data_IF_011061213259
#
_entry.id   IF_011061213259
#
_cell.length_a   1.000
_cell.length_b   1.000
_cell.length_c   1.000
_cell.angle_alpha   90.00
_cell.angle_beta   90.00
_cell.angle_gamma   90.00
#
_symmetry.space_group_name_H-M   'P 1'
#
loop_
_entity.id
_entity.type
_entity.pdbx_description
1 polymer ?
#
# COMPACT_ATOMS: atom_id res chain seq x y z
N UNK A 1 13.10 19.03 28.45
CA UNK A 1 13.95 18.92 26.88
C UNK A 1 13.15 18.66 25.66
N UNK A 2 13.76 20.19 25.11
CA UNK A 2 13.11 20.27 23.43
C UNK A 2 13.47 19.44 22.85
N UNK A 3 12.56 18.62 22.59
CA UNK A 3 12.88 16.98 21.74
C UNK A 3 12.56 18.05 20.13
N UNK A 4 13.97 17.76 19.86
CA UNK A 4 13.89 18.16 18.38
C UNK A 4 13.21 17.37 17.58
N UNK A 5 12.13 18.26 16.80
CA UNK A 5 11.19 16.84 15.81
C UNK A 5 12.31 16.71 14.65
N UNK A 6 12.19 15.13 14.59
CA UNK A 6 13.05 14.07 13.20
C UNK A 6 12.45 14.49 12.05
N UNK A 7 11.31 14.81 12.18
CA UNK A 7 10.38 14.90 11.00
C UNK A 7 10.32 16.30 10.74
N UNK A 8 10.49 16.54 9.34
CA UNK A 8 10.49 17.75 8.81
C UNK A 8 9.34 18.64 9.10
N UNK A 9 9.10 20.41 9.10
CA UNK A 9 7.79 20.52 8.78
C UNK A 9 7.15 20.53 7.15
N UNK A 10 6.00 20.04 7.83
CA UNK A 10 5.32 19.42 6.26
C UNK A 10 4.54 21.25 5.59
N UNK A 11 4.10 21.94 6.09
CA UNK A 11 3.35 23.46 6.31
C UNK A 11 3.78 23.71 4.60
N UNK A 12 5.09 23.57 4.35
CA UNK A 12 5.55 23.65 2.69
C UNK A 12 5.88 22.53 2.18
N UNK A 13 5.95 22.35 0.55
CA UNK A 13 6.33 21.76 -0.05
C UNK A 13 7.87 21.31 0.03
N UNK A 14 7.91 19.40 0.57
CA UNK A 14 9.24 19.13 0.61
C UNK A 14 9.94 19.39 -0.78
N UNK A 15 11.29 19.10 -0.15
CA UNK A 15 12.68 19.05 -1.21
C UNK A 15 12.28 17.27 -1.87
N UNK A 16 12.52 17.06 -2.64
CA UNK A 16 12.92 15.36 -2.46
C UNK A 16 13.73 14.76 -1.64
N UNK A 17 14.93 15.04 -1.35
CA UNK A 17 16.12 14.52 -0.23
C UNK A 17 15.21 14.50 1.30
N UNK A 18 14.52 15.52 1.44
CA UNK A 18 14.06 16.08 2.83
C UNK A 18 12.75 14.91 3.05
N UNK A 19 12.18 14.78 1.89
CA UNK A 19 10.68 14.11 1.54
C UNK A 19 11.17 12.45 1.73
N UNK A 20 12.39 12.11 1.20
CA UNK A 20 13.00 10.88 0.81
C UNK A 20 13.06 10.52 2.18
N UNK A 21 14.21 11.16 2.81
CA UNK A 21 14.36 11.09 4.69
C UNK A 21 13.58 10.86 5.62
N UNK A 22 12.55 11.56 5.39
CA UNK A 22 11.27 11.47 6.09
C UNK A 22 10.18 10.76 6.12
N UNK A 23 10.36 10.08 5.25
CA UNK A 23 9.49 8.62 5.07
C UNK A 23 10.31 7.50 5.01
N UNK A 24 11.54 7.98 5.17
CA UNK A 24 12.39 6.76 5.59
C UNK A 24 12.57 6.52 7.48
N UNK A 25 12.78 7.83 7.94
CA UNK A 25 12.61 7.57 9.07
C UNK A 25 11.28 7.28 10.13
N UNK A 26 10.17 7.39 9.52
CA UNK A 26 8.84 6.97 10.11
C UNK A 26 8.95 5.59 9.30
N UNK A 27 9.28 5.27 8.30
CA UNK A 27 8.86 3.71 7.76
C UNK A 27 9.89 2.71 9.11
N UNK A 28 11.02 2.92 9.10
CA UNK A 28 11.69 2.66 9.92
C UNK A 28 11.91 2.46 11.25
N UNK A 29 10.58 3.50 11.81
CA UNK A 29 10.91 2.89 13.50
C UNK A 29 10.91 4.10 13.95
N UNK A 30 12.18 5.42 13.61
CA UNK A 30 13.05 6.37 14.18
C UNK A 30 11.86 7.32 14.87
N UNK A 31 11.01 8.24 14.08
CA UNK A 31 10.40 9.09 14.39
C UNK A 31 9.36 8.40 15.68
N UNK A 32 9.25 9.51 16.92
CA UNK A 32 7.54 8.92 17.74
C UNK A 32 6.04 8.77 17.06
N UNK A 33 5.75 8.30 17.52
CA UNK A 33 4.28 8.13 17.15
C UNK A 33 3.73 9.42 16.76
N UNK A 34 3.00 10.34 18.23
CA UNK A 34 2.39 11.68 18.20
C UNK A 34 3.47 12.32 16.85
N UNK A 35 4.75 12.38 16.44
CA UNK A 35 5.36 13.24 15.98
C UNK A 35 4.86 12.95 13.96
N UNK A 36 5.22 11.65 14.22
CA UNK A 36 4.27 10.71 12.78
C UNK A 36 3.19 11.51 12.81
N UNK A 37 2.02 11.68 13.09
CA UNK A 37 0.67 11.39 13.58
C UNK A 37 0.79 13.17 13.33
N UNK A 38 1.13 14.22 13.87
CA UNK A 38 0.89 15.10 13.75
C UNK A 38 1.56 15.85 11.89
N UNK A 39 3.06 15.09 11.39
CA UNK A 39 3.28 15.05 10.17
C UNK A 39 2.53 14.55 9.08
N UNK A 40 1.59 13.57 9.45
CA UNK A 40 0.67 12.99 8.39
C UNK A 40 -0.20 13.76 8.39
N UNK A 41 -1.26 14.68 9.39
CA UNK A 41 -2.30 15.69 9.62
C UNK A 41 -1.68 16.89 8.41
N UNK A 42 -0.44 17.15 9.04
CA UNK A 42 -0.39 18.73 8.29
C UNK A 42 0.41 18.28 7.02
N UNK A 43 0.73 17.33 6.43
CA UNK A 43 0.53 17.02 5.10
C UNK A 43 -0.65 17.50 4.10
N UNK A 44 -1.97 16.20 5.00
CA UNK A 44 -3.11 15.48 4.24
C UNK A 44 -3.69 17.26 4.43
N UNK A 45 -3.71 18.42 5.38
CA UNK A 45 -4.45 19.19 4.99
C UNK A 45 -3.67 20.40 4.13
N UNK A 46 -2.04 20.33 4.02
CA UNK A 46 -1.94 21.15 2.81
C UNK A 46 -2.22 20.44 1.34
N UNK A 47 -1.96 19.03 1.46
CA UNK A 47 -2.39 18.26 0.49
C UNK A 47 -0.55 17.92 -0.34
N UNK A 48 -0.77 17.13 -0.85
CA UNK A 48 0.50 16.10 -1.14
C UNK A 48 0.91 16.40 -2.23
N UNK A 49 1.98 16.73 -2.35
CA UNK A 49 2.66 17.06 -3.39
C UNK A 49 2.96 15.43 -4.59
N UNK A 50 3.61 15.30 -5.76
CA UNK A 50 3.74 14.54 -6.55
C UNK A 50 4.91 14.09 -6.14
N UNK A 51 5.83 14.89 -6.15
CA UNK A 51 7.40 14.74 -5.11
C UNK A 51 7.24 13.90 -4.05
N UNK A 52 6.95 14.38 -2.96
CA UNK A 52 5.95 13.45 -1.57
C UNK A 52 5.69 12.06 -1.53
N UNK A 53 4.44 11.86 -3.04
CA UNK A 53 3.57 11.01 -3.28
C UNK A 53 4.93 10.14 -3.23
N UNK A 54 5.47 9.98 -4.34
CA UNK A 54 6.72 9.67 -5.23
C UNK A 54 7.70 9.08 -4.19
N UNK A 55 8.24 9.57 -3.07
CA UNK A 55 9.21 9.77 -2.28
C UNK A 55 8.85 8.21 -1.43
N UNK A 56 7.44 9.12 -0.48
CA UNK A 56 6.93 7.69 -0.23
C UNK A 56 6.26 6.19 -0.69
N UNK A 57 6.19 6.54 -1.81
CA UNK A 57 5.70 5.45 -2.97
C UNK A 57 7.21 4.50 -2.73
N UNK A 58 8.70 5.54 -3.29
CA UNK A 58 9.61 4.51 -2.98
C UNK A 58 10.10 3.89 -1.82
N UNK A 59 9.62 4.97 -0.72
CA UNK A 59 9.93 4.45 0.71
C UNK A 59 9.51 3.11 1.08
N UNK A 60 8.33 3.15 0.68
CA UNK A 60 7.60 1.89 0.69
C UNK A 60 8.09 0.40 0.37
N UNK A 61 8.28 0.72 -1.33
CA UNK A 61 9.07 -0.02 -1.95
C UNK A 61 10.53 -0.95 -2.01
N UNK A 62 11.03 0.32 -1.05
CA UNK A 62 12.76 -0.29 -0.12
C UNK A 62 12.20 -0.84 0.94
N UNK A 63 10.98 -1.27 1.41
CA UNK A 63 10.78 -1.78 2.92
C UNK A 63 9.80 -3.18 2.70
N UNK A 64 8.73 -3.63 1.39
CA UNK A 64 8.21 -4.44 1.60
C UNK A 64 9.23 -5.83 1.06
N UNK A 65 8.20 -7.21 1.25
CA UNK A 65 8.70 -8.10 1.05
C UNK A 65 8.50 -8.63 -0.57
N UNK A 66 9.54 -8.39 -1.64
CA UNK A 66 9.01 -8.48 -2.90
C UNK A 66 9.07 -9.60 -3.19
N UNK A 67 8.40 -9.74 -4.34
CA UNK A 67 7.83 -10.80 -5.07
C UNK A 67 8.72 -10.78 -6.51
N UNK A 68 9.02 -11.68 -7.01
CA UNK A 68 9.71 -11.92 -8.85
C UNK A 68 8.25 -12.49 -9.58
N UNK A 69 8.05 -11.05 -10.38
CA UNK A 69 7.21 -11.70 -11.69
C UNK A 69 7.38 -11.61 -12.55
N UNK A 70 6.56 -12.63 -13.81
CA UNK A 70 6.65 -12.55 -15.20
C UNK A 70 7.05 -11.46 -15.93
N UNK A 71 7.62 -11.25 -17.27
CA UNK A 71 7.70 -10.03 -17.90
C UNK A 71 6.18 -9.99 -18.12
N UNK A 72 5.56 -8.35 -18.29
CA UNK A 72 4.38 -8.06 -18.70
C UNK A 72 3.09 -8.38 -17.64
N UNK A 73 3.66 -8.74 -16.60
CA UNK A 73 2.88 -8.71 -15.24
C UNK A 73 2.22 -7.21 -15.06
N UNK A 74 1.18 -7.57 -14.48
CA UNK A 74 0.61 -6.07 -14.43
C UNK A 74 -0.93 -6.10 -12.90
N UNK A 75 -0.79 -5.24 -11.85
CA UNK A 75 -1.97 -4.72 -11.18
C UNK A 75 -3.27 -4.08 -12.00
N UNK A 76 -4.54 -4.78 -10.82
CA UNK A 76 -5.87 -3.99 -10.86
C UNK A 76 -6.31 -3.37 -9.78
N UNK A 77 -5.69 -2.36 -9.20
CA UNK A 77 -5.85 -2.19 -7.77
C UNK A 77 -6.72 -0.40 -8.25
N UNK A 78 -6.84 -0.40 -6.68
CA UNK A 78 -7.23 0.90 -6.72
C UNK A 78 -6.65 1.67 -5.22
N UNK A 79 -6.75 2.96 -4.92
CA UNK A 79 -6.92 3.89 -3.87
C UNK A 79 -7.66 3.20 -2.43
N UNK A 80 -9.09 2.79 -2.96
CA UNK A 80 -10.27 2.20 -1.91
C UNK A 80 -10.68 3.69 -1.21
N UNK A 81 -11.75 3.59 -0.35
CA UNK A 81 -12.36 4.50 0.16
C UNK A 81 -12.92 5.87 -0.83
N UNK A 82 -13.60 5.54 -1.84
CA UNK A 82 -14.65 6.11 -2.50
C UNK A 82 -16.04 6.50 -2.21
N UNK A 83 -16.17 5.36 -0.71
CA UNK A 83 -17.74 5.59 -0.16
C UNK A 83 -18.64 4.94 -1.04
N UNK A 84 -18.86 4.67 -2.25
CA UNK A 84 -20.01 3.95 -2.60
C UNK A 84 -20.09 2.44 -2.74
N UNK A 85 -19.29 1.73 -1.66
CA UNK A 85 -19.70 0.12 -1.65
C UNK A 85 -19.83 -0.55 -2.54
N UNK A 86 -19.42 -0.37 -3.64
CA UNK A 86 -20.10 -1.02 -4.88
C UNK A 86 -18.60 -2.48 -4.83
N UNK A 87 -19.26 -3.53 -5.89
CA UNK A 87 -18.89 -4.53 -6.00
C UNK A 87 -16.96 -4.40 -6.12
N UNK A 88 -16.17 -5.67 -5.75
CA UNK A 88 -14.99 -5.71 -5.92
C UNK A 88 -14.35 -6.00 -7.73
N UNK A 89 -15.00 -4.78 -8.32
CA UNK A 89 -15.13 -4.47 -9.41
C UNK A 89 -13.36 -4.85 -9.94
N UNK A 90 -12.47 -4.48 -9.42
CA UNK A 90 -10.83 -4.82 -10.04
C UNK A 90 -10.40 -6.24 -9.36
N UNK A 91 -11.10 -7.20 -8.74
CA UNK A 91 -10.64 -8.25 -8.25
C UNK A 91 -11.40 -9.16 -9.27
N UNK A 92 -12.71 -9.15 -9.70
CA UNK A 92 -13.23 -9.50 -10.89
C UNK A 92 -12.36 -9.32 -12.25
N UNK A 93 -12.05 -7.86 -12.94
CA UNK A 93 -10.95 -7.70 -13.60
C UNK A 93 -10.05 -8.42 -13.49
N UNK A 94 -9.06 -8.63 -12.18
CA UNK A 94 -7.77 -9.67 -12.43
C UNK A 94 -7.92 -10.79 -13.05
N UNK A 95 -9.13 -11.74 -12.22
CA UNK A 95 -9.53 -12.91 -12.64
C UNK A 95 -9.78 -13.02 -14.28
N UNK A 96 -10.13 -12.34 -15.47
CA UNK A 96 -10.89 -12.08 -16.33
C UNK A 96 -9.47 -11.90 -17.55
N UNK A 97 -8.55 -10.93 -16.84
CA UNK A 97 -7.16 -10.92 -17.37
C UNK A 97 -6.93 -11.88 -17.37
N UNK A 98 -6.38 -12.65 -16.09
CA UNK A 98 -5.51 -13.51 -16.25
C UNK A 98 -5.89 -14.61 -16.80
N UNK A 99 -7.00 -15.06 -17.07
CA UNK A 99 -7.62 -16.52 -17.59
C UNK A 99 -7.70 -15.74 -19.52
N UNK A 100 -7.42 -14.43 -19.74
CA UNK A 100 -6.85 -13.89 -20.99
C UNK A 100 -5.49 -14.04 -21.31
N UNK A 101 -4.73 -14.90 -20.12
CA UNK A 101 -3.33 -15.09 -20.58
C UNK A 101 -2.20 -13.67 -20.01
N UNK A 102 -2.73 -12.75 -19.75
CA UNK A 102 -1.65 -11.64 -19.08
C UNK A 102 -1.50 -12.04 -17.96
N UNK A 103 -0.50 -12.36 -17.48
CA UNK A 103 -0.08 -12.71 -16.07
C UNK A 103 -0.31 -10.89 -15.27
N UNK A 104 -1.42 -11.70 -13.86
CA UNK A 104 -2.11 -10.15 -12.97
C UNK A 104 -1.00 -10.66 -11.81
N UNK A 105 -0.32 -9.56 -11.03
CA UNK A 105 0.01 -9.82 -9.80
C UNK A 105 -0.98 -8.95 -8.87
N UNK A 106 -1.84 -9.27 -8.33
CA UNK A 106 -2.96 -8.38 -7.76
C UNK A 106 -2.63 -7.96 -6.71
N UNK A 107 -2.45 -6.96 -6.36
CA UNK A 107 -1.65 -6.05 -5.01
C UNK A 107 -3.47 -6.05 -3.90
N UNK A 108 -3.68 -6.23 -3.02
CA UNK A 108 -4.62 -5.99 -2.10
C UNK A 108 -4.98 -6.01 -0.51
N UNK A 109 -5.98 -5.36 -0.53
CA UNK A 109 -6.25 -5.46 1.03
C UNK A 109 -7.56 -5.78 1.40
N UNK A 110 -7.94 -6.24 3.09
CA UNK A 110 -9.34 -6.15 3.33
C UNK A 110 -9.92 -5.21 3.50
N UNK A 111 -10.84 -4.75 3.17
CA UNK A 111 -11.99 -3.20 3.47
C UNK A 111 -10.89 -2.58 4.63
N UNK A 112 -10.93 -1.06 4.27
CA UNK A 112 -10.69 -0.44 5.58
C UNK A 112 -11.64 0.76 5.97
N UNK A 113 -12.84 0.63 4.83
CA UNK A 113 -13.98 1.44 5.24
C UNK A 113 -14.97 0.49 4.32
N UNK A 114 -14.98 -0.04 3.33
CA UNK A 114 -16.10 -0.41 2.53
C UNK A 114 -16.83 -1.77 3.19
N UNK A 115 -17.81 -2.68 2.56
CA UNK A 115 -18.53 -4.01 3.47
C UNK A 115 -17.51 -5.01 2.91
N UNK A 116 -16.63 -5.18 2.17
CA UNK A 116 -15.37 -5.97 1.84
C UNK A 116 -14.29 -5.81 0.84
N UNK A 117 -13.72 -6.17 1.10
CA UNK A 117 -12.07 -5.73 0.25
C UNK A 117 -11.68 -6.74 -0.78
N UNK A 118 -10.76 -6.55 -1.43
CA UNK A 118 -9.92 -7.68 -2.47
C UNK A 118 -9.60 -9.21 -1.71
N UNK A 119 -9.43 -9.14 -0.46
CA UNK A 119 -9.30 -10.28 0.63
C UNK A 119 -10.05 -10.74 1.05
N UNK A 120 -11.04 -10.05 1.63
CA UNK A 120 -12.67 -10.31 1.63
C UNK A 120 -13.38 -10.96 0.79
N UNK A 121 -13.62 -10.77 -0.48
CA UNK A 121 -13.94 -11.75 -1.48
C UNK A 121 -13.39 -13.00 -2.30
N UNK A 122 -12.00 -12.43 -2.03
CA UNK A 122 -10.98 -14.07 -2.67
C UNK A 122 -11.27 -14.76 -1.39
N UNK A 123 -11.24 -14.71 -0.08
CA UNK A 123 -11.61 -15.26 1.04
C UNK A 123 -12.75 -15.95 0.90
N UNK A 124 -13.56 -15.47 0.60
CA UNK A 124 -15.27 -16.04 0.15
C UNK A 124 -15.39 -17.03 -0.89
N UNK A 125 -14.38 -16.60 -2.12
CA UNK A 125 -14.32 -17.30 -2.78
C UNK A 125 -13.54 -18.20 -2.77
N UNK A 126 -12.78 -18.87 -1.43
CA UNK A 126 -12.31 -19.85 -1.29
C UNK A 126 -10.75 -19.84 -1.27
N UNK A 127 -10.09 -18.87 -0.94
CA UNK A 127 -8.59 -18.78 -1.67
C UNK A 127 -8.43 -18.57 -0.12
N UNK A 128 -7.28 -19.60 0.41
CA UNK A 128 -6.59 -19.41 1.67
C UNK A 128 -5.50 -18.29 1.17
N UNK A 129 -5.73 -17.44 2.25
CA UNK A 129 -4.65 -16.12 1.89
C UNK A 129 -3.20 -16.46 2.65
N UNK A 130 -3.36 -17.16 3.37
CA UNK A 130 -1.64 -17.69 4.13
C UNK A 130 -1.24 -18.35 2.94
N UNK A 131 -1.46 -19.29 2.58
CA UNK A 131 -1.29 -20.48 1.32
C UNK A 131 -1.21 -19.50 0.28
N UNK A 132 -1.65 -18.40 -0.10
CA UNK A 132 -1.61 -17.55 -1.41
C UNK A 132 -0.37 -16.62 -1.03
N UNK A 133 0.03 -16.37 0.00
CA UNK A 133 1.34 -15.24 0.75
C UNK A 133 2.43 -16.25 0.42
N UNK A 134 1.71 -17.49 0.63
CA UNK A 134 3.64 -18.23 0.89
C UNK A 134 3.69 -19.15 -0.42
N UNK A 135 2.98 -19.27 -1.48
CA UNK A 135 3.24 -19.30 -2.87
C UNK A 135 3.61 -18.69 -3.77
N UNK A 136 3.17 -17.19 -3.86
CA UNK A 136 3.18 -15.98 -4.57
C UNK A 136 3.71 -15.99 -5.58
N UNK A 137 4.75 -16.28 -5.60
CA UNK A 137 6.00 -16.29 -7.30
C UNK A 137 5.72 -17.50 -7.57
N UNK A 138 5.50 -18.83 -7.17
CA UNK A 138 5.36 -19.93 -7.83
C UNK A 138 4.06 -19.92 -8.74
N UNK A 139 2.88 -19.62 -7.88
CA UNK A 139 1.98 -19.27 -8.46
C UNK A 139 1.25 -18.40 -9.67
N UNK A 140 2.08 -16.96 -9.31
CA UNK A 140 1.95 -16.03 -10.65
C UNK A 140 2.82 -16.84 -11.80
N UNK A 141 3.59 -17.59 -11.64
CA UNK A 141 4.55 -18.00 -12.84
C UNK A 141 3.74 -19.42 -13.44
N UNK A 142 2.72 -20.59 -12.63
CA UNK A 142 2.43 -21.55 -13.29
C UNK A 142 0.79 -20.68 -13.36
N UNK A 143 -0.20 -20.31 -12.87
CA UNK A 143 -1.30 -19.72 -12.84
C UNK A 143 -1.43 -18.66 -13.76
N UNK A 144 -0.69 -17.72 -13.96
CA UNK A 144 -0.62 -16.35 -14.31
C UNK A 144 -1.54 -15.57 -13.71
N UNK A 145 -1.33 -15.80 -12.28
CA UNK A 145 -2.22 -14.76 -11.27
C UNK A 145 -1.78 -15.08 -10.17
N UNK A 146 -1.48 -14.11 -9.23
CA UNK A 146 -1.22 -14.73 -7.74
C UNK A 146 -2.04 -13.11 -6.98
N UNK A 147 -2.24 -13.19 -5.56
CA UNK A 147 -3.18 -12.34 -5.02
C UNK A 147 -1.76 -11.61 -4.00
N UNK A 148 -1.45 -10.79 -4.19
CA UNK A 148 -0.67 -10.10 -2.82
C UNK A 148 -0.63 -9.32 -1.78
N UNK A 149 -1.27 -10.17 -0.70
CA UNK A 149 -1.66 -9.51 0.45
C UNK A 149 -1.12 -8.62 0.97
N UNK A 150 -1.14 -7.48 1.37
CA UNK A 150 -0.79 -6.10 1.57
C UNK A 150 -0.03 -6.36 3.19
N UNK A 151 -1.07 -7.15 4.04
CA UNK A 151 -0.59 -7.32 5.34
C UNK A 151 0.89 -7.82 5.63
N UNK A 152 0.92 -9.10 4.82
CA UNK A 152 1.94 -9.68 4.49
C UNK A 152 2.70 -9.00 3.88
N UNK A 153 2.92 -8.11 2.90
CA UNK A 153 4.21 -7.85 2.30
C UNK A 153 4.52 -6.32 2.43
N UNK A 154 3.73 -5.48 3.54
CA UNK A 154 4.07 -4.35 4.17
C UNK A 154 4.20 -4.30 5.75
N UNK A 155 5.70 -5.17 6.19
CA UNK A 155 5.90 -5.25 7.80
C UNK A 155 5.77 -4.02 8.02
N UNK A 156 6.23 -2.57 7.78
CA UNK A 156 6.31 -1.57 7.98
C UNK A 156 5.09 -0.76 8.43
N UNK A 157 3.84 -1.13 7.61
CA UNK A 157 2.52 -0.65 7.97
C UNK A 157 2.28 -1.39 9.00
N UNK A 158 2.57 -2.28 10.13
CA UNK A 158 1.94 -2.84 11.16
C UNK A 158 2.02 -1.29 12.50
N UNK A 159 3.55 -0.87 12.05
CA UNK A 159 4.08 0.54 13.28
C UNK A 159 2.27 1.52 12.79
N UNK A 160 2.44 1.53 11.25
CA UNK A 160 1.78 2.74 10.96
C UNK A 160 0.09 2.89 11.26
N UNK A 161 -0.56 1.51 11.18
CA UNK A 161 -2.06 0.98 10.79
C UNK A 161 -2.45 1.80 12.26
N UNK A 162 -1.92 1.44 13.44
CA UNK A 162 -2.61 2.00 14.69
C UNK A 162 -2.69 3.85 14.33
N UNK A 163 -1.76 4.35 13.96
CA UNK A 163 -1.72 5.51 14.22
C UNK A 163 -2.86 6.30 13.05
N UNK A 164 -2.47 5.70 11.51
CA UNK A 164 -4.05 6.00 10.51
C UNK A 164 -5.07 5.73 11.56
N UNK A 165 -5.35 4.65 12.11
CA UNK A 165 -6.63 4.43 12.57
C UNK A 165 -7.09 5.77 13.78
N UNK A 166 -6.19 6.07 14.41
CA UNK A 166 -6.45 7.59 15.41
C UNK A 166 -6.56 8.67 14.63
N UNK A 167 -5.80 8.97 13.45
CA UNK A 167 -6.16 10.05 12.47
C UNK A 167 -7.70 9.70 12.38
N UNK A 168 -8.17 8.83 11.75
CA UNK A 168 -9.90 8.81 11.97
C UNK A 168 -10.06 9.53 10.11
N UNK A 169 -8.82 9.76 9.27
CA UNK A 169 -9.52 10.24 8.09
C UNK A 169 -8.46 10.02 6.96
N UNK A 170 -8.58 10.48 5.80
CA UNK A 170 -7.65 10.13 4.79
C UNK A 170 -5.83 10.37 4.44
N UNK A 171 -4.80 10.07 4.54
CA UNK A 171 -3.40 10.49 4.23
C UNK A 171 -2.60 10.05 3.29
N UNK A 172 -1.61 10.62 3.19
CA UNK A 172 -0.81 9.81 1.79
C UNK A 172 -1.04 8.83 1.65
N UNK A 173 -0.72 7.63 2.95
CA UNK A 173 -0.91 6.31 2.63
C UNK A 173 -2.25 5.74 2.14
N UNK A 174 -3.37 6.34 1.86
CA UNK A 174 -4.65 5.76 1.18
C UNK A 174 -3.88 6.27 -0.40
N UNK A 175 -3.10 6.90 -0.98
CA UNK A 175 -2.64 6.90 -2.09
C UNK A 175 -1.58 5.90 -2.34
N UNK A 176 -1.11 4.69 -1.85
CA UNK A 176 0.12 4.41 -1.42
C UNK A 176 -0.02 2.86 -2.53
N UNK A 177 -1.59 2.46 -2.02
CA UNK A 177 -2.03 1.05 -2.52
C UNK A 177 -1.41 0.49 -3.65
N UNK A 178 -1.89 1.29 -4.87
CA UNK A 178 -1.24 1.04 -6.18
C UNK A 178 0.28 1.23 -6.39
N UNK A 179 0.58 2.31 -5.65
CA UNK A 179 2.11 2.52 -5.86
C UNK A 179 3.21 1.43 -5.51
N UNK A 180 3.11 0.80 -4.23
CA UNK A 180 3.84 -0.17 -3.66
C UNK A 180 3.35 -1.62 -3.62
N UNK A 181 2.87 -2.05 -5.28
CA UNK A 181 2.79 -3.45 -5.60
C UNK A 181 4.13 -4.11 -5.08
N UNK A 182 4.13 -5.02 -4.73
CA UNK A 182 5.38 -6.06 -4.30
C UNK A 182 5.93 -6.64 -5.34
N UNK A 183 5.29 -6.86 -6.30
CA UNK A 183 5.79 -7.48 -7.96
C UNK A 183 6.05 -6.39 -8.50
N UNK A 184 6.38 -4.87 -8.21
CA UNK A 184 7.07 -4.09 -8.75
C UNK A 184 6.44 -3.47 -10.00
N UNK A 185 5.24 -3.95 -10.30
CA UNK A 185 4.65 -3.86 -11.58
C UNK A 185 4.12 -2.52 -11.53
N UNK A 186 4.04 -1.99 -12.60
CA UNK A 186 2.83 -0.85 -13.06
C UNK A 186 1.35 -1.08 -13.37
#
# INVERSE_FOLDING_TARGET
MTMFALLPDPSSPLARETAAQAFADLLDGAAAEAEIEAFLIALSDRGETSIEIAEAARAMRNRLIPITAPAGAIDVCGTGGDGHHTLNVSTAVSLVVAAAGVPVAKHGNRAASSKAGAADTLEALGLNLDRAAASAEDTLGDLGIAFLFAQHHHPAMARIGPIRRRIGRRTIFNLMGPLANPAHVT
#
